data_IF_377101136591
#
_entry.id   IF_377101136591
#
_cell.length_a   1.000
_cell.length_b   1.000
_cell.length_c   1.000
_cell.angle_alpha   90.00
_cell.angle_beta   90.00
_cell.angle_gamma   90.00
#
_symmetry.space_group_name_H-M   'P 1'
#
loop_
_entity.id
_entity.type
_entity.pdbx_description
1 polymer ?
#
# COMPACT_ATOMS: atom_id res chain seq x y z
N UNK A 1 -8.82 -64.60 11.68
CA UNK A 1 -7.69 -63.79 11.34
C UNK A 1 -7.42 -62.55 10.24
N UNK A 2 -8.01 -63.20 9.06
CA UNK A 2 -7.76 -62.22 7.99
C UNK A 2 -8.84 -61.32 7.65
N UNK A 3 -9.74 -60.70 8.09
CA UNK A 3 -10.61 -60.06 8.21
C UNK A 3 -10.45 -58.51 8.85
N UNK A 4 -9.60 -58.57 9.74
CA UNK A 4 -8.82 -57.48 10.54
C UNK A 4 -7.60 -56.90 9.57
N UNK A 5 -7.00 -57.98 8.75
CA UNK A 5 -6.13 -56.75 8.28
C UNK A 5 -6.82 -56.28 6.95
N UNK A 6 -7.35 -56.99 6.05
CA UNK A 6 -8.26 -55.81 4.76
C UNK A 6 -8.53 -54.48 4.84
N UNK A 7 -9.47 -54.26 6.45
CA UNK A 7 -9.72 -53.08 7.18
C UNK A 7 -8.74 -51.70 7.29
N UNK A 8 -7.75 -52.43 7.48
CA UNK A 8 -6.49 -51.49 7.78
C UNK A 8 -6.01 -50.86 6.92
N UNK A 9 -5.66 -51.84 5.65
CA UNK A 9 -4.92 -51.72 4.23
C UNK A 9 -6.19 -50.56 3.99
N UNK A 10 -7.17 -51.01 3.70
CA UNK A 10 -7.96 -49.26 3.80
C UNK A 10 -8.42 -48.96 4.14
N UNK A 11 -8.22 -48.57 5.36
CA UNK A 11 -8.14 -47.13 6.26
C UNK A 11 -6.92 -46.17 5.85
N UNK A 12 -5.62 -47.04 5.61
CA UNK A 12 -4.52 -46.64 5.07
C UNK A 12 -4.54 -45.53 3.89
N UNK A 13 -5.25 -46.50 2.70
CA UNK A 13 -5.08 -45.95 1.48
C UNK A 13 -6.37 -44.79 1.62
N UNK A 14 -7.17 -44.78 2.45
CA UNK A 14 -8.19 -43.73 2.56
C UNK A 14 -7.47 -42.45 3.42
N UNK A 15 -6.66 -42.21 4.27
CA UNK A 15 -5.69 -41.93 4.50
C UNK A 15 -4.79 -40.91 4.58
N UNK A 16 -4.10 -41.93 2.79
CA UNK A 16 -3.00 -41.05 2.10
C UNK A 16 -3.95 -40.29 0.86
N UNK A 17 -4.91 -40.87 0.17
CA UNK A 17 -6.35 -39.89 -0.21
C UNK A 17 -6.47 -38.72 0.06
N UNK A 18 -6.86 -39.06 1.63
CA UNK A 18 -7.21 -37.91 2.39
C UNK A 18 -5.97 -36.85 2.16
N UNK A 19 -4.35 -37.47 3.02
CA UNK A 19 -3.14 -36.11 2.40
C UNK A 19 -2.67 -36.29 1.17
N UNK A 20 -3.18 -36.89 0.08
CA UNK A 20 -2.92 -36.00 -1.44
C UNK A 20 -4.18 -35.04 -2.04
N UNK A 21 -5.47 -35.46 -1.05
CA UNK A 21 -6.46 -34.26 -1.80
C UNK A 21 -6.07 -33.36 -0.89
N UNK A 22 -5.25 -32.93 0.65
CA UNK A 22 -5.31 -31.61 0.79
C UNK A 22 -3.87 -31.36 0.02
N UNK A 23 -3.15 -31.33 -0.33
CA UNK A 23 -1.70 -30.89 -0.90
C UNK A 23 -2.19 -30.47 -1.81
N UNK A 24 -3.30 -31.24 -2.62
CA UNK A 24 -3.42 -30.87 -3.83
C UNK A 24 -4.77 -29.40 -3.85
N UNK A 25 -4.79 -29.15 -2.70
CA UNK A 25 -5.65 -27.87 -2.09
C UNK A 25 -5.01 -26.91 -1.52
N UNK A 26 -3.39 -27.00 -1.46
CA UNK A 26 -2.65 -26.31 -1.29
C UNK A 26 -2.53 -25.32 -2.45
N UNK A 27 -3.97 -24.27 -1.56
CA UNK A 27 -3.81 -22.71 -2.81
C UNK A 27 -2.04 -22.42 -3.10
N UNK A 28 -2.30 -22.24 -4.59
CA UNK A 28 -0.52 -21.49 -4.86
C UNK A 28 -0.69 -20.48 -3.95
N UNK A 29 -0.10 -19.63 -3.06
CA UNK A 29 0.64 -18.71 -2.82
C UNK A 29 1.26 -18.22 -4.14
N UNK A 30 0.04 -17.18 -5.12
CA UNK A 30 0.84 -17.05 -5.84
C UNK A 30 2.00 -15.86 -5.66
N UNK A 31 3.28 -16.51 -5.59
CA UNK A 31 4.13 -15.29 -5.61
C UNK A 31 4.09 -14.28 -6.47
N UNK A 32 3.45 -12.80 -5.81
CA UNK A 32 3.58 -11.60 -6.62
C UNK A 32 4.46 -11.96 -8.05
N UNK A 33 3.46 -11.86 -8.53
CA UNK A 33 4.36 -11.60 -10.03
C UNK A 33 5.11 -9.87 -9.74
N UNK A 34 6.75 -10.15 -10.17
CA UNK A 34 7.42 -8.57 -9.83
C UNK A 34 6.53 -7.98 -11.07
N UNK A 35 5.69 -7.58 -10.88
CA UNK A 35 4.91 -6.79 -12.21
C UNK A 35 6.01 -5.32 -12.23
N UNK A 36 5.71 -5.20 -13.20
CA UNK A 36 6.66 -3.70 -13.58
C UNK A 36 5.42 -2.40 -13.36
N UNK A 37 6.05 -2.25 -12.43
CA UNK A 37 5.18 -0.46 -11.97
C UNK A 37 4.52 0.23 -13.19
N UNK A 38 3.58 0.22 -13.42
CA UNK A 38 3.30 1.03 -14.64
C UNK A 38 2.49 2.28 -14.47
N UNK A 39 1.70 2.73 -12.91
CA UNK A 39 0.94 3.59 -12.86
C UNK A 39 1.10 3.96 -11.28
N UNK A 40 1.75 5.18 -10.99
CA UNK A 40 1.59 5.51 -9.74
C UNK A 40 0.65 6.51 -9.18
N UNK A 41 0.70 6.80 -8.09
CA UNK A 41 -0.63 7.65 -7.48
C UNK A 41 0.39 8.54 -6.42
N UNK A 42 0.35 9.75 -6.54
CA UNK A 42 1.09 10.37 -5.87
C UNK A 42 -0.29 11.55 -4.87
N UNK A 43 -0.07 11.37 -4.03
CA UNK A 43 -1.09 11.96 -2.91
C UNK A 43 -0.42 12.92 -1.95
N UNK A 44 -0.59 14.05 -2.30
CA UNK A 44 -0.39 15.80 -1.65
C UNK A 44 -0.88 15.93 -0.27
N UNK A 45 -0.75 15.53 1.11
CA UNK A 45 -1.68 15.82 2.05
C UNK A 45 -1.96 16.84 1.89
N UNK A 46 -3.15 16.76 2.68
CA UNK A 46 -4.26 18.21 3.07
C UNK A 46 -4.20 18.69 1.67
N UNK A 47 -5.21 20.11 1.83
CA UNK A 47 -5.43 21.11 0.94
C UNK A 47 -6.31 21.65 0.82
N UNK A 48 -6.51 22.76 0.73
CA UNK A 48 -7.99 23.89 0.64
C UNK A 48 -7.85 24.21 1.49
N UNK A 49 -9.25 23.78 2.31
CA UNK A 49 -9.78 24.33 3.86
C UNK A 49 -8.89 23.67 4.46
N UNK A 50 -8.16 22.35 4.42
CA UNK A 50 -7.43 21.72 5.24
C UNK A 50 -6.18 22.51 5.35
N UNK A 51 -5.36 23.01 6.27
CA UNK A 51 -3.81 23.51 6.04
C UNK A 51 -2.67 21.98 6.06
N UNK A 52 -3.45 20.98 6.95
CA UNK A 52 -2.19 20.61 8.08
C UNK A 52 -1.73 21.13 9.01
N UNK A 53 -0.39 20.74 9.15
CA UNK A 53 0.69 21.45 10.38
C UNK A 53 0.82 22.93 9.83
N UNK A 54 0.37 24.07 10.84
CA UNK A 54 1.12 25.09 10.48
C UNK A 54 2.52 25.20 10.92
N UNK A 55 3.23 26.10 10.59
CA UNK A 55 4.82 26.59 10.69
C UNK A 55 4.66 27.96 11.00
N UNK A 56 5.37 28.78 11.16
CA UNK A 56 6.29 29.85 10.94
C UNK A 56 5.95 30.56 9.71
N UNK A 57 6.55 29.58 8.78
CA UNK A 57 6.66 30.39 7.42
C UNK A 57 5.47 29.10 6.40
N UNK A 58 4.97 28.42 6.42
CA UNK A 58 4.54 27.86 5.68
C UNK A 58 3.38 26.79 6.30
N UNK A 59 2.72 26.22 5.65
CA UNK A 59 1.39 25.45 5.91
C UNK A 59 1.50 24.35 5.33
N UNK A 60 1.67 23.00 6.05
CA UNK A 60 2.25 21.81 5.48
C UNK A 60 1.79 21.24 3.92
N UNK A 61 0.13 21.93 3.45
CA UNK A 61 -0.44 21.57 2.46
C UNK A 61 -0.20 22.09 1.05
N UNK A 62 1.04 23.33 1.39
CA UNK A 62 2.14 23.81 0.36
C UNK A 62 3.30 22.75 0.49
N UNK A 63 3.50 22.33 1.33
CA UNK A 63 5.06 21.95 0.96
C UNK A 63 4.56 20.22 0.67
N UNK A 64 4.06 20.05 1.12
CA UNK A 64 3.58 18.48 0.37
C UNK A 64 3.02 18.13 -1.32
N UNK A 65 2.05 19.57 -1.38
CA UNK A 65 1.84 19.95 -2.90
C UNK A 65 3.35 20.04 -3.79
N UNK A 66 4.29 20.90 -3.19
CA UNK A 66 5.41 21.00 -3.89
C UNK A 66 6.50 20.12 -3.84
N UNK A 67 6.35 19.26 -3.11
CA UNK A 67 7.41 17.76 -2.88
C UNK A 67 6.53 16.49 -3.77
N UNK A 68 4.96 16.79 -3.95
CA UNK A 68 4.92 15.64 -4.58
C UNK A 68 4.45 16.12 -6.11
N UNK A 69 5.01 17.13 -6.70
CA UNK A 69 4.93 17.68 -7.95
C UNK A 69 6.50 17.11 -8.62
N UNK A 70 7.56 17.56 -7.51
CA UNK A 70 8.62 17.50 -8.04
C UNK A 70 9.16 15.84 -7.94
N UNK A 71 8.33 15.11 -6.93
CA UNK A 71 8.57 13.58 -7.37
C UNK A 71 7.77 12.75 -8.32
N UNK A 72 7.18 13.53 -8.64
CA UNK A 72 6.49 13.05 -10.08
C UNK A 72 6.88 13.44 -11.28
N UNK A 73 7.60 15.00 -11.28
CA UNK A 73 8.37 14.94 -12.32
C UNK A 73 9.81 14.60 -12.60
N UNK A 74 10.11 14.15 -11.59
CA UNK A 74 11.68 13.18 -11.32
C UNK A 74 10.95 11.78 -12.28
N UNK A 75 10.18 10.98 -11.68
CA UNK A 75 9.64 9.76 -12.04
C UNK A 75 8.90 10.22 -13.21
N UNK A 76 8.47 10.89 -14.19
CA UNK A 76 8.31 10.92 -15.17
C UNK A 76 9.48 11.50 -16.31
N UNK A 77 10.64 12.25 -15.48
CA UNK A 77 11.76 12.07 -16.34
C UNK A 77 12.79 10.99 -16.50
N UNK A 78 13.01 10.14 -15.44
CA UNK A 78 13.56 8.62 -14.87
C UNK A 78 12.96 7.70 -15.54
N UNK A 79 11.20 7.54 -15.57
CA UNK A 79 10.77 6.54 -15.74
C UNK A 79 9.97 6.34 -16.76
N UNK A 80 9.94 6.74 -17.92
CA UNK A 80 8.56 7.28 -19.12
C UNK A 80 7.61 6.50 -19.55
N UNK A 81 7.76 5.31 -19.46
CA UNK A 81 6.88 4.41 -19.13
C UNK A 81 6.19 4.06 -18.02
N UNK A 82 6.60 5.00 -17.06
CA UNK A 82 4.82 5.35 -15.57
C UNK A 82 4.13 6.48 -16.18
N UNK A 83 3.26 5.82 -15.96
CA UNK A 83 2.21 6.80 -15.74
C UNK A 83 1.83 7.54 -14.42
N UNK A 84 2.15 8.67 -13.78
CA UNK A 84 1.72 9.42 -12.77
C UNK A 84 0.80 10.27 -12.80
N UNK A 85 0.13 9.99 -11.50
CA UNK A 85 -1.67 10.79 -10.83
C UNK A 85 -0.94 11.24 -9.88
N UNK A 86 -2.09 12.10 -9.69
CA UNK A 86 -1.39 12.86 -8.54
C UNK A 86 -3.22 12.91 -7.82
N UNK A 87 -3.37 13.05 -6.64
CA UNK A 87 -4.67 12.70 -5.91
C UNK A 87 -5.51 14.60 -5.89
N UNK A 88 -4.05 15.69 -6.24
CA UNK A 88 -4.26 17.00 -6.20
C UNK A 88 -3.24 17.36 -7.05
N UNK A 89 -3.75 18.68 -7.72
CA UNK A 89 -2.33 19.24 -8.45
C UNK A 89 -2.61 21.05 -8.24
N UNK A 90 -3.30 21.03 -7.14
CA UNK A 90 -3.89 22.54 -6.79
C UNK A 90 -3.91 22.45 -5.47
N UNK A 91 -3.90 24.09 -4.79
CA UNK A 91 -4.77 23.84 -3.16
C UNK A 91 -6.71 23.65 -3.01
N UNK A 92 -6.31 22.27 -3.53
CA UNK A 92 -7.45 21.53 -3.41
C UNK A 92 -8.32 20.83 -2.36
N UNK A 93 -9.24 20.55 -1.50
CA UNK A 93 -9.50 19.74 -0.21
C UNK A 93 -9.77 18.59 -1.24
N UNK A 94 -8.96 17.34 -1.09
CA UNK A 94 -9.90 15.74 -0.75
C UNK A 94 -9.82 15.00 0.17
N UNK A 95 -10.78 14.82 0.35
CA UNK A 95 -11.02 13.81 1.44
C UNK A 95 -10.12 12.31 1.49
N UNK A 96 -9.88 11.79 2.42
CA UNK A 96 -8.92 10.63 2.80
C UNK A 96 -9.51 10.03 1.79
N UNK A 97 -11.28 9.39 1.68
CA UNK A 97 -11.68 7.94 1.23
C UNK A 97 -11.50 8.23 0.05
N UNK A 98 -11.63 9.68 -0.89
CA UNK A 98 -11.20 9.96 -1.95
C UNK A 98 -9.71 9.61 -2.63
N UNK A 99 -9.14 9.67 -1.85
CA UNK A 99 -7.41 9.87 -2.10
C UNK A 99 -7.26 8.24 -2.22
N UNK A 100 -8.01 7.41 -1.34
CA UNK A 100 -7.84 6.23 -1.97
C UNK A 100 -8.50 5.51 -3.11
N UNK A 101 -9.90 6.09 -3.24
CA UNK A 101 -10.80 5.85 -4.36
C UNK A 101 -10.30 6.18 -5.49
N UNK A 102 -9.45 7.06 -5.64
CA UNK A 102 -8.67 7.52 -6.92
C UNK A 102 -7.48 6.59 -7.48
N UNK A 103 -6.57 5.90 -6.32
CA UNK A 103 -5.71 5.25 -6.21
C UNK A 103 -6.32 3.62 -7.21
N UNK A 104 -7.64 3.21 -6.68
CA UNK A 104 -8.11 1.70 -6.77
C UNK A 104 -8.96 2.32 -8.20
N UNK A 105 -9.56 3.54 -8.48
CA UNK A 105 -10.00 3.47 -9.67
C UNK A 105 -9.16 3.71 -11.20
N UNK A 106 -8.09 4.08 -11.05
CA UNK A 106 -6.59 4.13 -11.68
C UNK A 106 -5.73 2.75 -11.50
N UNK A 107 -6.38 1.62 -10.58
CA UNK A 107 -5.92 0.90 -10.77
C UNK A 107 -4.17 0.62 -10.29
N UNK A 108 -3.45 1.87 -9.56
CA UNK A 108 -2.69 2.19 -9.15
C UNK A 108 -2.05 0.95 -8.53
N UNK A 109 -0.35 0.90 -9.00
CA UNK A 109 0.32 -0.35 -8.49
C UNK A 109 1.37 0.11 -7.63
N UNK A 110 1.35 1.65 -7.17
CA UNK A 110 2.20 2.46 -6.03
C UNK A 110 1.14 3.51 -6.05
N UNK A 111 1.08 3.68 -4.17
CA UNK A 111 0.41 5.03 -3.43
C UNK A 111 1.63 5.93 -3.22
N UNK A 112 1.67 6.69 -2.87
CA UNK A 112 2.82 7.07 -2.59
C UNK A 112 1.58 8.34 -1.61
N UNK A 113 1.61 8.57 -0.42
CA UNK A 113 0.83 9.82 0.71
C UNK A 113 2.51 10.42 0.93
N UNK A 114 2.32 12.04 0.96
CA UNK A 114 3.29 12.79 1.24
C UNK A 114 2.67 13.96 2.47
N UNK A 115 3.09 14.20 3.54
CA UNK A 115 3.10 14.39 4.68
C UNK A 115 4.12 15.06 5.44
N UNK A 116 3.63 15.94 6.33
CA UNK A 116 5.46 16.14 7.44
C UNK A 116 4.56 16.04 8.58
N UNK A 117 5.80 15.41 9.48
CA UNK A 117 5.50 14.91 10.60
C UNK A 117 5.38 16.33 11.89
N UNK A 118 4.70 16.47 12.67
CA UNK A 118 4.61 17.49 13.31
C UNK A 118 4.93 17.09 14.51
N UNK A 119 5.33 17.98 15.25
CA UNK A 119 6.64 17.26 16.80
C UNK A 119 6.07 19.23 17.59
N UNK A 120 6.52 18.72 19.14
CA UNK A 120 5.78 19.96 20.23
C UNK A 120 7.75 20.56 20.37
N UNK A 121 8.33 19.24 20.26
CA UNK A 121 9.58 19.51 20.21
C UNK A 121 10.71 19.72 18.90
N UNK A 122 11.18 20.72 18.77
CA UNK A 122 12.14 21.84 17.32
C UNK A 122 13.59 20.73 17.07
N UNK A 123 13.35 19.21 17.79
CA UNK A 123 14.67 18.62 18.19
C UNK A 123 14.38 17.49 16.95
N UNK A 124 13.80 16.18 17.12
CA UNK A 124 13.33 15.79 16.03
C UNK A 124 13.54 16.72 13.91
N UNK A 125 14.37 15.62 13.20
CA UNK A 125 14.69 16.00 12.26
C UNK A 125 14.81 15.31 11.08
N UNK A 126 14.25 14.91 9.43
CA UNK A 126 15.01 14.10 9.25
C UNK A 126 13.36 13.70 8.46
N UNK A 127 13.77 12.59 7.46
CA UNK A 127 12.66 11.65 6.86
C UNK A 127 12.24 10.25 7.15
N UNK A 128 11.19 9.84 6.96
CA UNK A 128 10.76 8.88 8.02
C UNK A 128 9.80 8.15 6.12
N UNK A 129 9.68 6.98 6.39
CA UNK A 129 9.24 6.18 5.10
C UNK A 129 7.96 5.46 6.01
N UNK A 130 6.97 5.26 5.38
CA UNK A 130 6.02 3.92 6.34
C UNK A 130 5.70 3.41 4.94
N UNK A 131 5.81 2.12 5.22
CA UNK A 131 5.03 0.91 3.92
C UNK A 131 4.08 0.44 4.63
N UNK A 132 3.31 -0.16 3.87
CA UNK A 132 2.04 -0.73 4.64
C UNK A 132 2.30 -1.86 4.32
N UNK A 133 2.35 -3.15 5.77
CA UNK A 133 3.09 -4.41 5.30
C UNK A 133 1.38 -5.35 5.23
N UNK A 134 1.83 -6.33 4.75
CA UNK A 134 0.57 -7.76 4.55
C UNK A 134 -0.32 -7.61 5.53
N UNK A 135 0.44 -7.52 6.68
CA UNK A 135 -0.42 -7.71 8.42
C UNK A 135 -0.50 -5.88 8.51
N UNK A 136 -2.21 -5.90 8.41
CA UNK A 136 -2.82 -4.92 9.04
C UNK A 136 -2.36 -4.71 10.86
N UNK A 137 -1.65 -4.45 11.33
CA UNK A 137 -1.27 -4.39 12.75
C UNK A 137 -1.86 -2.55 13.02
N UNK A 138 -2.42 -2.51 14.34
CA UNK A 138 -3.03 -1.31 14.37
C UNK A 138 -2.68 -0.02 14.13
N UNK A 139 -0.99 -0.19 14.59
CA UNK A 139 0.06 1.24 14.26
C UNK A 139 -0.36 1.74 12.65
N UNK A 140 -0.56 0.41 12.16
CA UNK A 140 -0.51 1.07 10.47
C UNK A 140 -2.21 1.73 9.96
N UNK A 141 -3.17 1.80 11.02
CA UNK A 141 -4.84 2.65 11.00
C UNK A 141 -4.33 4.15 11.29
N UNK A 142 -3.36 4.14 12.22
CA UNK A 142 -3.45 5.62 12.85
C UNK A 142 -2.37 6.24 11.45
N UNK A 143 -2.54 6.01 10.26
CA UNK A 143 -1.17 6.78 9.59
C UNK A 143 -2.00 6.75 8.69
N UNK A 144 -3.43 6.29 8.48
CA UNK A 144 -4.13 6.25 7.05
C UNK A 144 -5.29 7.54 6.93
#
# INVERSE_FOLDING_TARGET
>A
MFKLRANNEKLFILFFLFLILNIANSNDVQAQKKGKIKTVVIDAGHGGKDPGAVGKKSMEKNITLSVAKKTGDYIKQNCPDVNVIYTRSGDTFVSLLRRAQIANEKDADLFISIHCNANDSPQPCGVETFVMGDHRNAANLEVA
#
